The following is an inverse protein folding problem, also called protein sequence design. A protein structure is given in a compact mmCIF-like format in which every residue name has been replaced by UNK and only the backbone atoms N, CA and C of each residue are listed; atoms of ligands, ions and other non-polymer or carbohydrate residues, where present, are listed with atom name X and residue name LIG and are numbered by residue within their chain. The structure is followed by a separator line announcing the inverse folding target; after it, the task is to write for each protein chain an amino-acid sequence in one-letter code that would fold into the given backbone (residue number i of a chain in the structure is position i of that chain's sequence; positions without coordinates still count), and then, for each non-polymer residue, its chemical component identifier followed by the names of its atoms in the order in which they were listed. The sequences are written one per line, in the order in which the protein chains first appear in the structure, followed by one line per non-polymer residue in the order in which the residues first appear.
data_IF_813506485592
#
_entry.id   IF_813506485592
#
_cell.length_a   1.000
_cell.length_b   1.000
_cell.length_c   1.000
_cell.angle_alpha   90.00
_cell.angle_beta   90.00
_cell.angle_gamma   90.00
#
_symmetry.space_group_name_H-M   'P 1'
#
loop_
_entity.id
_entity.type
_entity.pdbx_description
1 polymer ?
#
# COMPACT_ATOMS: atom_id res chain seq x y z
N UNK A 1 -10.06 4.40 -52.27
CA UNK A 1 -10.53 5.39 -51.05
C UNK A 1 -10.67 4.35 -49.85
N UNK A 2 -12.35 4.27 -49.89
CA UNK A 2 -12.93 3.01 -48.81
C UNK A 2 -11.94 2.03 -47.94
N UNK A 3 -11.63 1.29 -48.92
CA UNK A 3 -10.55 -0.02 -48.55
C UNK A 3 -9.46 0.22 -47.53
N UNK A 4 -9.23 1.29 -47.60
CA UNK A 4 -7.96 1.95 -47.21
C UNK A 4 -8.30 2.43 -45.36
N UNK A 5 -8.84 3.34 -46.13
CA UNK A 5 -9.74 4.04 -44.48
C UNK A 5 -10.11 3.27 -43.74
N UNK A 6 -10.57 1.97 -44.07
CA UNK A 6 -11.23 0.55 -43.37
C UNK A 6 -10.31 0.17 -42.72
N UNK A 7 -8.83 -1.01 -43.25
CA UNK A 7 -7.58 -1.05 -43.10
C UNK A 7 -6.80 -0.20 -41.69
N UNK A 8 -7.15 1.19 -42.32
CA UNK A 8 -6.26 2.07 -41.23
C UNK A 8 -7.17 2.10 -39.82
N UNK A 9 -8.42 2.45 -40.06
CA UNK A 9 -9.41 1.56 -38.69
C UNK A 9 -9.08 0.87 -37.93
N UNK A 10 -9.23 -0.28 -38.84
CA UNK A 10 -8.92 -1.68 -38.03
C UNK A 10 -7.50 -1.85 -37.44
N UNK A 11 -6.20 -1.22 -38.30
CA UNK A 11 -5.32 -1.24 -38.03
C UNK A 11 -4.96 -0.31 -36.35
N UNK A 12 -5.85 0.74 -36.28
CA UNK A 12 -5.88 1.85 -34.94
C UNK A 12 -6.46 0.90 -34.02
N UNK A 13 -7.98 0.12 -34.32
CA UNK A 13 -8.39 -0.74 -33.44
C UNK A 13 -7.53 -1.77 -32.85
N UNK A 14 -7.10 -2.19 -33.55
CA UNK A 14 -6.03 -3.03 -33.40
C UNK A 14 -5.05 -2.79 -32.59
N UNK A 15 -4.55 -1.79 -32.23
CA UNK A 15 -3.32 -1.16 -31.88
C UNK A 15 -3.64 -0.81 -30.71
N UNK A 16 -4.66 -0.01 -30.06
CA UNK A 16 -5.47 0.86 -29.54
C UNK A 16 -6.03 -1.12 -28.50
N UNK A 17 -6.52 -1.89 -28.60
CA UNK A 17 -6.85 -2.60 -27.62
C UNK A 17 -5.53 -3.73 -27.45
N UNK A 18 -4.53 -3.78 -28.29
CA UNK A 18 -2.51 -4.42 -28.14
C UNK A 18 -2.44 -3.43 -26.67
N UNK A 19 -2.85 -2.09 -26.92
CA UNK A 19 -2.03 -1.13 -26.08
C UNK A 19 -2.62 -1.77 -24.03
N UNK A 20 -4.50 -1.86 -24.91
CA UNK A 20 -5.42 -1.66 -23.11
C UNK A 20 -4.32 -3.32 -22.49
N UNK A 21 -4.57 -3.89 -23.46
CA UNK A 21 -4.07 -5.75 -22.89
C UNK A 21 -2.96 -5.77 -22.27
N UNK A 22 -1.50 -4.59 -22.84
CA UNK A 22 -0.15 -4.81 -22.05
C UNK A 22 -0.76 -3.69 -21.24
N UNK A 23 -1.49 -2.73 -20.79
CA UNK A 23 -1.34 -2.45 -19.17
C UNK A 23 -2.38 -3.35 -18.83
N UNK A 24 -3.08 -3.74 -18.89
CA UNK A 24 -3.85 -5.23 -17.98
C UNK A 24 -2.97 -6.02 -17.77
N UNK A 25 -2.18 -6.52 -18.52
CA UNK A 25 -0.95 -7.26 -17.96
C UNK A 25 -0.17 -6.76 -17.30
N UNK A 26 0.71 -5.38 -17.18
CA UNK A 26 1.37 -4.68 -16.18
C UNK A 26 0.38 -4.55 -14.59
N UNK A 27 -0.49 -4.45 -15.11
CA UNK A 27 -1.44 -4.42 -13.74
C UNK A 27 -1.36 -5.99 -13.11
N UNK A 28 -1.63 -6.69 -13.62
CA UNK A 28 -2.00 -7.76 -13.03
C UNK A 28 -0.50 -8.18 -12.34
N UNK A 29 0.60 -7.85 -13.18
CA UNK A 29 1.82 -8.31 -12.86
C UNK A 29 1.92 -6.93 -11.54
N UNK A 30 1.96 -6.51 -11.34
CA UNK A 30 2.08 -5.67 -10.03
C UNK A 30 0.54 -6.02 -9.17
N UNK A 31 -0.64 -6.63 -9.62
CA UNK A 31 -0.89 -7.28 -8.41
C UNK A 31 -0.45 -8.59 -8.16
N UNK A 32 0.18 -9.58 -8.67
CA UNK A 32 0.85 -10.37 -8.56
C UNK A 32 1.85 -10.39 -7.11
N UNK A 33 2.86 -9.59 -8.07
CA UNK A 33 4.21 -9.14 -7.00
C UNK A 33 3.54 -8.49 -5.15
N UNK A 34 2.52 -8.08 -5.72
CA UNK A 34 1.66 -7.48 -4.15
C UNK A 34 0.96 -8.68 -3.29
N UNK A 35 1.16 -10.04 -3.93
CA UNK A 35 0.50 -11.42 -3.60
C UNK A 35 1.01 -11.64 -2.33
N UNK A 36 2.40 -12.21 -2.86
CA UNK A 36 3.21 -12.58 -0.91
C UNK A 36 3.03 -11.60 0.32
N UNK A 37 2.88 -9.91 0.02
CA UNK A 37 2.31 -9.21 0.73
C UNK A 37 0.95 -9.07 1.23
N UNK A 38 0.71 -9.45 0.41
CA UNK A 38 -1.59 -9.30 0.88
C UNK A 38 -1.64 -10.88 1.52
N UNK A 39 -0.70 -11.65 1.58
CA UNK A 39 -1.52 -13.09 2.33
C UNK A 39 -0.57 -13.03 3.72
N UNK A 40 -0.44 -11.72 4.05
CA UNK A 40 -0.43 -11.61 5.84
C UNK A 40 -1.16 -10.01 6.08
N UNK A 41 -2.30 -9.98 5.25
CA UNK A 41 -3.31 -9.03 6.40
C UNK A 41 -3.21 -9.31 8.08
N UNK A 42 -3.88 -10.70 8.16
CA UNK A 42 -3.88 -11.13 9.48
C UNK A 42 -2.65 -10.91 10.31
N UNK A 43 -1.38 -11.21 9.78
CA UNK A 43 -0.17 -10.62 10.57
C UNK A 43 -0.30 -9.05 11.31
N UNK A 44 -0.24 -8.53 9.60
CA UNK A 44 -0.34 -7.33 9.96
C UNK A 44 -1.32 -6.63 10.87
N UNK A 45 -2.82 -7.10 10.48
CA UNK A 45 -3.75 -6.69 11.89
C UNK A 45 -3.34 -7.28 13.29
N UNK A 46 -2.81 -8.37 13.55
CA UNK A 46 -2.26 -8.50 14.67
C UNK A 46 -0.94 -7.86 15.62
N UNK A 47 0.08 -7.78 14.47
CA UNK A 47 1.11 -6.27 14.75
C UNK A 47 0.34 -4.70 14.66
N UNK A 48 -0.16 -4.44 14.16
CA UNK A 48 -1.16 -3.49 14.37
C UNK A 48 -1.34 -3.31 15.61
N UNK A 49 -2.23 -4.15 16.03
CA UNK A 49 -3.63 -4.65 17.02
C UNK A 49 -2.74 -4.14 18.56
N UNK A 50 -1.62 -5.34 18.12
CA UNK A 50 -0.70 -5.22 19.50
C UNK A 50 0.17 -3.79 19.54
N UNK A 51 0.32 -3.33 18.57
CA UNK A 51 1.34 -1.87 18.96
C UNK A 51 0.09 -0.89 19.42
N UNK A 52 -1.64 -1.07 18.97
CA UNK A 52 -2.31 0.03 19.46
C UNK A 52 -2.62 -0.47 21.30
N UNK A 53 -2.42 -1.61 21.50
CA UNK A 53 -2.89 -2.47 22.71
C UNK A 53 -1.86 -2.29 23.65
N UNK A 54 -0.25 -2.69 23.70
CA UNK A 54 0.20 -2.20 24.26
C UNK A 54 0.65 -1.41 25.48
N UNK A 55 0.85 -0.84 26.45
CA UNK A 55 0.73 0.13 27.50
C UNK A 55 1.90 0.65 27.34
N UNK A 56 2.89 -0.73 27.41
CA UNK A 56 4.89 -0.38 27.86
C UNK A 56 5.03 0.19 26.35
N UNK A 57 6.06 1.23 26.60
CA UNK A 57 6.35 2.02 25.26
C UNK A 57 7.90 0.51 24.34
N UNK A 58 8.73 0.06 25.91
CA UNK A 58 9.55 -0.49 24.97
C UNK A 58 9.25 -1.94 24.44
N UNK A 59 7.87 -2.17 24.23
CA UNK A 59 7.37 -3.29 23.95
C UNK A 59 6.63 -3.33 22.50
N UNK A 60 6.19 -1.99 22.47
CA UNK A 60 5.90 -1.01 21.01
C UNK A 60 6.76 -0.60 20.42
N UNK A 61 8.39 -0.87 20.72
CA UNK A 61 9.05 0.19 20.32
C UNK A 61 9.89 -1.51 19.52
N UNK A 62 9.81 -2.01 19.68
CA UNK A 62 10.35 -3.77 19.31
C UNK A 62 9.26 -3.97 17.78
N UNK A 63 8.11 -3.17 18.10
CA UNK A 63 7.31 -3.72 17.04
C UNK A 63 7.60 -2.45 15.52
N UNK A 64 8.13 -1.80 15.85
CA UNK A 64 8.36 -0.39 14.85
C UNK A 64 8.85 -1.17 13.49
N UNK A 65 10.58 -1.82 13.95
CA UNK A 65 11.06 -2.60 12.82
C UNK A 65 10.42 -3.37 11.71
N UNK A 66 9.31 -4.44 12.68
CA UNK A 66 8.21 -5.05 12.18
C UNK A 66 7.13 -4.07 10.88
N UNK A 67 6.80 -3.36 11.55
CA UNK A 67 6.09 -2.51 10.81
C UNK A 67 6.64 -2.05 9.77
N UNK A 68 7.97 -1.20 9.91
CA UNK A 68 8.69 -0.75 8.69
C UNK A 68 8.67 -1.89 7.72
N UNK A 69 8.67 -2.99 8.23
CA UNK A 69 9.08 -4.28 7.14
C UNK A 69 7.70 -4.68 6.57
N UNK A 70 7.00 -4.99 7.05
CA UNK A 70 5.82 -4.96 6.16
C UNK A 70 5.42 -3.80 5.63
N UNK A 71 5.24 -2.45 5.59
CA UNK A 71 4.66 -1.44 5.23
C UNK A 71 5.29 -1.06 4.21
N UNK A 72 6.79 -0.96 4.26
CA UNK A 72 7.97 -0.06 3.64
C UNK A 72 7.88 1.43 4.02
N UNK A 73 7.96 1.86 5.05
CA UNK A 73 7.60 2.95 5.43
C UNK A 73 8.96 3.56 5.01
N UNK A 74 8.70 5.24 5.12
CA UNK A 74 10.06 6.26 4.78
C UNK A 74 10.75 6.18 5.97
N UNK A 75 12.05 6.85 6.06
CA UNK A 75 12.49 6.93 7.50
C UNK A 75 11.88 8.29 7.89
N UNK A 76 11.40 9.19 7.56
CA UNK A 76 10.05 9.95 8.48
C UNK A 76 9.07 8.87 9.21
N UNK A 77 8.52 8.49 8.34
CA UNK A 77 7.76 7.80 9.03
C UNK A 77 7.93 6.58 9.77
N UNK A 78 8.95 6.34 10.15
CA UNK A 78 9.75 5.43 10.60
C UNK A 78 10.18 6.21 11.92
N UNK A 79 10.46 7.40 11.57
CA UNK A 79 11.08 8.01 13.06
C UNK A 79 10.10 9.01 13.68
N UNK A 80 8.59 9.14 13.03
CA UNK A 80 7.09 9.30 13.98
C UNK A 80 6.56 8.54 14.54
N UNK A 81 6.64 7.52 14.46
CA UNK A 81 6.36 5.92 14.60
C UNK A 81 7.23 5.31 15.63
N UNK A 82 8.31 5.85 15.37
CA UNK A 82 9.42 5.36 16.86
C UNK A 82 9.34 6.58 18.09
N UNK A 83 8.78 7.68 18.11
CA UNK A 83 8.65 8.64 18.72
C UNK A 83 7.25 8.63 19.44
N UNK A 84 6.36 7.62 18.73
CA UNK A 84 5.24 7.10 19.71
C UNK A 84 5.17 5.96 20.02
N UNK A 85 6.01 4.82 19.63
CA UNK A 85 6.55 4.04 20.66
C UNK A 85 7.17 4.29 21.50
N UNK A 86 7.83 5.35 21.80
CA UNK A 86 8.27 5.81 23.02
C UNK A 86 7.54 6.76 24.53
N UNK A 87 6.67 6.85 23.47
CA UNK A 87 5.43 7.78 24.35
C UNK A 87 5.61 9.15 24.47
N UNK A 88 6.93 9.23 23.24
CA UNK A 88 7.22 11.18 23.42
C UNK A 88 6.19 12.21 22.49
N UNK A 89 4.99 11.55 21.72
CA UNK A 89 4.31 11.96 20.98
C UNK A 89 2.80 12.03 21.19
N UNK A 90 2.19 12.62 22.42
CA UNK A 90 1.19 12.72 23.32
C UNK A 90 -0.28 12.78 21.99
N UNK A 91 -0.12 13.38 21.28
CA UNK A 91 -1.92 13.57 19.90
C UNK A 91 -1.72 13.85 18.82
N UNK A 92 -0.50 12.65 18.12
CA UNK A 92 -0.68 13.13 16.42
C UNK A 92 -1.42 12.27 15.85
N UNK A 93 -1.92 10.89 16.44
CA UNK A 93 -2.77 9.69 15.62
C UNK A 93 -4.70 9.88 15.56
N UNK A 94 -4.46 10.06 16.50
CA UNK A 94 -6.49 10.71 16.60
C UNK A 94 -6.75 11.45 15.42
N UNK A 95 -5.82 12.08 14.59
CA UNK A 95 -6.28 13.06 13.73
C UNK A 95 -6.01 11.95 11.96
N UNK A 96 -5.22 11.24 12.02
CA UNK A 96 -4.95 10.51 10.80
C UNK A 96 -6.25 9.54 10.85
N UNK A 97 -6.57 8.48 11.83
CA UNK A 97 -7.61 7.58 12.09
C UNK A 97 -8.52 8.33 11.55
N UNK A 98 -9.03 9.72 12.36
CA UNK A 98 -10.38 10.26 11.30
C UNK A 98 -10.41 10.24 9.96
N UNK A 99 -9.38 10.65 9.12
CA UNK A 99 -9.30 10.70 7.74
C UNK A 99 -9.59 9.30 7.07
N UNK A 100 -9.30 8.31 8.19
CA UNK A 100 -9.02 6.64 7.43
C UNK A 100 -10.96 6.21 7.17
N UNK A 101 -11.27 6.90 8.91
CA UNK A 101 -12.58 6.23 8.90
C UNK A 101 -13.45 7.14 8.41
N UNK A 102 -13.70 8.38 7.66
CA UNK A 102 -14.49 8.80 7.79
C UNK A 102 -15.93 9.11 8.73
N UNK A 103 -15.19 9.17 10.02
CA UNK A 103 -16.85 9.74 10.48
C UNK A 103 -15.89 11.05 11.51
#
# INVERSE_FOLDING_TARGET
ASLLSEAEKDSARSSQQNAVLKEELRRLERSLQREPHIANSEYLKNVIFKFLVLQNGDERTRLVPVLDTILKLSPEETSRLTAVARGESSSSWGSYLHSWTGL
#
